data_IF_979602372977
#
_entry.id   IF_979602372977
#
_cell.length_a   1.000
_cell.length_b   1.000
_cell.length_c   1.000
_cell.angle_alpha   90.00
_cell.angle_beta   90.00
_cell.angle_gamma   90.00
#
_symmetry.space_group_name_H-M   'P 1'
#
loop_
_entity.id
_entity.type
_entity.pdbx_description
1 polymer ?
#
# COMPACT_ATOMS: atom_id res chain seq x y z
N UNK A 1 -9.40 2.58 5.15
CA UNK A 1 -8.42 2.00 5.77
C UNK A 1 -6.84 1.99 5.02
N UNK A 2 -5.98 3.10 5.09
CA UNK A 2 -4.69 2.43 4.09
C UNK A 2 -4.40 1.64 3.55
N UNK A 3 -4.42 1.02 2.32
CA UNK A 3 -4.13 0.03 2.10
C UNK A 3 -2.42 0.32 1.00
N UNK A 4 -1.39 -0.36 1.03
CA UNK A 4 -0.36 -0.14 0.27
C UNK A 4 0.10 -0.83 -0.66
N UNK A 5 0.35 -0.95 -1.86
CA UNK A 5 1.07 -1.64 -3.07
C UNK A 5 2.65 -1.83 -3.17
N UNK A 6 2.66 -3.29 -3.14
CA UNK A 6 4.14 -3.32 -3.35
C UNK A 6 4.49 -2.73 -4.92
N UNK A 7 5.45 -2.24 -5.19
CA UNK A 7 5.94 -1.92 -6.30
C UNK A 7 6.64 -3.07 -7.35
N UNK A 8 7.07 -4.13 -6.87
CA UNK A 8 7.36 -5.37 -7.53
C UNK A 8 5.56 -6.39 -7.67
N UNK A 9 5.62 -7.03 -7.51
CA UNK A 9 4.52 -8.01 -7.18
C UNK A 9 3.34 -7.24 -7.27
N UNK A 10 2.75 -6.13 -7.04
CA UNK A 10 1.48 -5.35 -6.96
C UNK A 10 0.74 -5.51 -5.79
N UNK A 11 1.12 -6.47 -4.92
CA UNK A 11 0.21 -6.99 -4.27
C UNK A 11 -0.26 -5.93 -3.15
N UNK A 12 -1.34 -6.09 -3.41
CA UNK A 12 -2.18 -5.25 -1.93
C UNK A 12 -1.83 -5.87 -0.52
N UNK A 13 -0.77 -4.66 0.26
CA UNK A 13 -0.54 -4.93 1.51
C UNK A 13 -1.64 -4.18 2.73
N UNK A 14 -2.39 -4.76 3.69
CA UNK A 14 -2.76 -4.16 4.69
C UNK A 14 -1.71 -3.86 5.57
N UNK A 15 -1.93 -2.71 6.27
CA UNK A 15 -1.07 -2.30 7.78
C UNK A 15 -1.07 -3.35 9.37
N UNK A 16 -2.02 -4.14 9.35
CA UNK A 16 -2.08 -5.95 9.72
C UNK A 16 -1.16 -6.53 9.37
N UNK A 17 -0.92 -6.83 7.87
CA UNK A 17 0.62 -7.58 7.27
C UNK A 17 1.46 -6.69 7.50
N UNK A 18 1.92 -5.65 7.72
CA UNK A 18 3.69 -4.97 8.09
C UNK A 18 3.60 -5.28 9.83
N UNK A 19 2.88 -5.38 10.85
CA UNK A 19 2.97 -5.49 11.89
C UNK A 19 3.30 -6.91 12.31
N UNK A 20 3.13 -7.42 11.34
CA UNK A 20 3.86 -9.14 11.52
C UNK A 20 5.55 -10.08 11.37
N UNK A 21 5.99 -8.22 10.98
CA UNK A 21 7.72 -8.59 10.35
C UNK A 21 8.01 -7.14 11.01
N UNK A 22 9.10 -7.69 11.76
CA UNK A 22 10.12 -6.26 11.64
C UNK A 22 10.36 -5.23 10.73
N UNK A 23 9.90 -4.80 9.74
CA UNK A 23 10.22 -3.90 8.97
C UNK A 23 9.58 -3.51 7.69
N UNK A 24 9.64 -2.62 6.90
CA UNK A 24 8.49 -2.19 5.63
C UNK A 24 9.25 -3.13 4.29
N UNK A 25 8.46 -4.80 4.43
CA UNK A 25 8.45 -5.65 3.60
C UNK A 25 7.51 -6.28 3.04
N UNK A 26 7.73 -6.65 1.60
CA UNK A 26 6.42 -7.18 1.05
C UNK A 26 6.48 -8.93 1.49
N UNK A 27 5.94 -9.16 1.81
CA UNK A 27 5.28 -10.89 2.33
C UNK A 27 5.24 -11.37 1.09
N UNK A 28 5.32 -11.23 -0.01
CA UNK A 28 5.39 -12.22 -1.60
C UNK A 28 7.10 -12.21 -1.66
N UNK A 29 7.42 -11.13 -1.79
CA UNK A 29 8.48 -10.68 -3.07
C UNK A 29 9.98 -9.82 -1.79
N UNK A 30 9.72 -9.75 -0.37
CA UNK A 30 10.81 -9.20 0.22
C UNK A 30 11.36 -7.91 -0.29
N UNK A 31 10.27 -7.18 -1.29
CA UNK A 31 11.12 -6.19 -1.73
C UNK A 31 10.09 -4.79 -0.42
N UNK A 32 11.25 -3.73 -0.56
CA UNK A 32 10.77 -2.59 0.45
C UNK A 32 10.49 -1.74 0.54
N UNK A 33 9.85 -1.74 -0.84
CA UNK A 33 8.95 -0.05 -1.66
C UNK A 33 8.00 -0.59 -1.43
N UNK A 34 6.92 -0.13 -0.70
CA UNK A 34 5.44 -0.02 -0.47
C UNK A 34 5.15 1.42 -0.95
N UNK A 35 4.07 1.37 -2.07
CA UNK A 35 3.22 2.34 -2.68
C UNK A 35 2.26 2.69 -1.70
N UNK A 36 1.32 3.80 -1.03
CA UNK A 36 0.48 4.48 -0.23
C UNK A 36 -0.68 3.84 -1.98
N UNK A 37 -1.71 3.02 -1.49
CA UNK A 37 -2.91 3.37 -2.26
C UNK A 37 -4.03 4.41 -2.28
N UNK A 38 -3.89 5.19 -3.33
CA UNK A 38 -5.19 6.10 -3.56
C UNK A 38 -6.20 5.88 -2.40
N UNK A 39 -6.60 6.58 -1.69
CA UNK A 39 -7.96 6.31 -0.76
C UNK A 39 -9.52 6.25 -1.41
N UNK A 40 -10.26 5.60 -1.48
CA UNK A 40 -11.26 4.99 -1.69
C UNK A 40 -12.60 5.91 -1.72
N UNK A 41 -12.15 6.87 -0.87
CA UNK A 41 -13.08 8.47 -0.50
C UNK A 41 -12.62 9.16 -1.79
N UNK A 42 -13.77 9.56 -2.83
CA UNK A 42 -13.75 10.21 -3.74
C UNK A 42 -13.41 11.65 -3.50
N UNK A 43 -12.11 12.03 -3.68
CA UNK A 43 -11.95 13.35 -4.01
C UNK A 43 -12.82 14.56 -4.81
N UNK A 44 -13.71 15.40 -4.53
CA UNK A 44 -14.14 16.27 -5.59
C UNK A 44 -13.12 17.32 -5.94
N UNK A 45 -13.08 17.20 -7.46
CA UNK A 45 -12.03 18.29 -8.29
C UNK A 45 -12.50 18.52 -9.36
N UNK A 46 -12.78 20.61 -8.86
CA UNK A 46 -13.40 21.12 -9.68
C UNK A 46 -12.76 21.66 -10.58
N UNK A 47 -13.23 21.32 -11.81
CA UNK A 47 -12.72 21.36 -13.43
C UNK A 47 -12.91 22.77 -13.68
N UNK A 48 -12.99 23.70 -13.43
CA UNK A 48 -13.11 25.22 -13.39
C UNK A 48 -13.81 26.18 -12.03
#
# INVERSE_FOLDING_TARGET
MTKYICQNCKTEITPNDLRLLPGVKCPKCSHRILIKKRSLIAKPVKAR
#
